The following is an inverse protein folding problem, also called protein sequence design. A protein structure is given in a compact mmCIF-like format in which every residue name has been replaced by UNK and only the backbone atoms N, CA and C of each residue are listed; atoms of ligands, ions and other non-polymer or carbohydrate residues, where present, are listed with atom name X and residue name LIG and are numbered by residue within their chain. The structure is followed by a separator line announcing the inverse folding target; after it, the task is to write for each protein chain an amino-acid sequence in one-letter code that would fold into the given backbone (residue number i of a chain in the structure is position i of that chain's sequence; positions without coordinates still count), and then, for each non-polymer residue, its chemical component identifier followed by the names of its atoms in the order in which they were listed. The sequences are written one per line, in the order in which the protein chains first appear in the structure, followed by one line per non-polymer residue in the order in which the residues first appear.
data_IF_351068833035
#
_entry.id   IF_351068833035
#
_cell.length_a   1.000
_cell.length_b   1.000
_cell.length_c   1.000
_cell.angle_alpha   90.00
_cell.angle_beta   90.00
_cell.angle_gamma   90.00
#
_symmetry.space_group_name_H-M   'P 1'
#
loop_
_entity.id
_entity.type
_entity.pdbx_description
1 polymer ?
#
# COMPACT_ATOMS: atom_id res chain seq x y z
N UNK A 1 -15.75 -0.95 -17.70
CA UNK A 1 -15.92 0.55 -17.07
C UNK A 1 -15.29 0.26 -16.00
N UNK A 2 -16.33 -0.30 -14.95
CA UNK A 2 -15.92 -0.46 -13.46
C UNK A 2 -14.39 -0.62 -12.88
N UNK A 3 -13.57 -1.71 -13.60
CA UNK A 3 -11.97 -1.46 -13.37
C UNK A 3 -10.82 -0.01 -14.21
N UNK A 4 -11.79 0.63 -14.90
CA UNK A 4 -11.17 2.18 -15.09
C UNK A 4 -11.48 2.99 -14.06
N UNK A 5 -12.91 2.81 -13.49
CA UNK A 5 -13.23 3.54 -12.68
C UNK A 5 -12.46 3.56 -10.79
N UNK A 6 -12.44 1.88 -10.51
CA UNK A 6 -11.84 1.49 -9.62
C UNK A 6 -10.09 2.04 -9.57
N UNK A 7 -9.71 2.06 -10.86
CA UNK A 7 -8.38 2.50 -11.33
C UNK A 7 -8.14 4.31 -10.95
N UNK A 8 -8.98 5.10 -11.02
CA UNK A 8 -9.25 6.19 -10.96
C UNK A 8 -9.28 6.39 -9.28
N UNK A 9 -9.84 5.30 -8.57
CA UNK A 9 -10.08 5.92 -7.23
C UNK A 9 -8.85 5.55 -6.72
N UNK A 10 -8.00 4.21 -6.99
CA UNK A 10 -7.48 3.52 -6.43
C UNK A 10 -6.33 4.74 -6.46
N UNK A 11 -5.99 5.20 -7.39
CA UNK A 11 -4.33 6.34 -8.14
C UNK A 11 -5.44 7.47 -7.42
N UNK A 12 -5.82 8.30 -7.48
CA UNK A 12 -5.91 9.43 -7.48
C UNK A 12 -6.12 9.51 -5.57
N UNK A 13 -6.98 8.29 -4.70
CA UNK A 13 -6.96 8.12 -3.36
C UNK A 13 -5.82 7.76 -2.78
N UNK A 14 -5.25 7.21 -3.53
CA UNK A 14 -3.80 6.88 -3.43
C UNK A 14 -2.65 7.53 -3.14
N UNK A 15 -2.55 8.38 -4.32
CA UNK A 15 -1.47 9.54 -4.43
C UNK A 15 -1.71 10.81 -3.88
N UNK A 16 -3.35 10.99 -3.70
CA UNK A 16 -3.29 12.17 -2.91
C UNK A 16 -4.22 12.47 -1.57
N UNK A 17 -4.45 11.02 -1.11
CA UNK A 17 -4.78 10.76 0.32
C UNK A 17 -4.35 9.61 0.68
N UNK A 18 -5.50 8.78 1.33
CA UNK A 18 -5.54 7.22 2.08
C UNK A 18 -6.60 6.30 1.50
N UNK A 19 -6.81 5.06 1.11
CA UNK A 19 -7.18 3.93 0.88
C UNK A 19 -8.67 4.00 1.73
N UNK A 20 -8.17 4.52 3.24
CA UNK A 20 -9.06 3.37 4.37
C UNK A 20 -8.75 4.69 5.24
N UNK A 21 -10.33 4.69 6.11
CA UNK A 21 -9.45 5.18 7.86
C UNK A 21 -9.35 4.21 8.44
N UNK A 22 -9.19 4.01 9.64
CA UNK A 22 -9.02 3.31 10.66
C UNK A 22 -9.44 4.74 12.02
N UNK A 23 -10.88 3.77 12.41
CA UNK A 23 -11.47 4.68 13.32
C UNK A 23 -10.78 4.25 15.12
N UNK A 24 -9.89 5.44 15.31
CA UNK A 24 -9.56 5.01 16.49
C UNK A 24 -10.09 4.56 17.80
N UNK A 25 -11.30 4.52 17.86
CA UNK A 25 -12.30 4.02 18.90
C UNK A 25 -12.63 2.36 18.48
N UNK A 26 -12.89 1.61 17.47
CA UNK A 26 -13.23 0.30 16.86
C UNK A 26 -12.02 -0.13 16.48
N UNK A 27 -10.97 0.32 16.02
CA UNK A 27 -9.52 -0.26 15.22
C UNK A 27 -10.60 -0.79 14.05
N UNK A 28 -11.31 -0.65 13.19
CA UNK A 28 -12.74 -0.67 12.34
C UNK A 28 -11.85 0.06 11.25
N UNK A 29 -11.33 -0.29 9.93
CA UNK A 29 -11.04 0.42 8.47
C UNK A 29 -12.44 0.39 8.32
N UNK A 30 -12.62 1.83 7.71
CA UNK A 30 -13.34 2.29 7.17
C UNK A 30 -13.24 2.31 5.39
N UNK A 31 -13.63 1.68 4.44
CA UNK A 31 -12.82 1.90 3.48
C UNK A 31 -13.58 3.09 2.36
N UNK A 32 -12.27 3.55 1.29
CA UNK A 32 -12.66 5.01 0.79
C UNK A 32 -13.02 4.19 -0.68
N UNK A 33 -12.26 3.04 -1.34
CA UNK A 33 -12.46 2.85 -2.05
C UNK A 33 -14.16 2.33 -2.67
N UNK A 34 -14.76 2.75 -3.44
CA UNK A 34 -16.09 2.60 -3.88
C UNK A 34 -16.33 1.77 -4.69
N UNK A 35 -15.67 0.60 -4.86
CA UNK A 35 -15.91 -0.45 -5.77
C UNK A 35 -17.27 -1.09 -5.73
N UNK A 36 -18.12 -0.71 -4.57
CA UNK A 36 -19.11 -1.32 -3.59
C UNK A 36 -20.39 -0.48 -4.35
N UNK A 37 -19.80 0.79 -4.54
CA UNK A 37 -20.85 2.04 -4.38
C UNK A 37 -21.29 3.24 -5.43
N UNK A 38 -21.87 2.51 -6.79
CA UNK A 38 -21.90 3.27 -7.37
C UNK A 38 -22.41 4.55 -7.30
N UNK A 39 -23.26 4.64 -6.46
CA UNK A 39 -23.61 6.40 -5.92
C UNK A 39 -22.32 7.47 -5.75
N UNK A 40 -21.33 7.05 -5.82
CA UNK A 40 -20.19 7.85 -5.05
C UNK A 40 -19.70 8.54 -6.89
N UNK A 41 -19.83 8.23 -8.24
CA UNK A 41 -19.95 8.26 -9.29
C UNK A 41 -21.08 8.94 -9.72
N UNK A 42 -21.15 10.37 -10.16
CA UNK A 42 -22.34 10.99 -10.66
C UNK A 42 -22.77 10.18 -12.24
N UNK A 43 -23.92 10.32 -12.22
CA UNK A 43 -24.14 9.67 -13.78
C UNK A 43 -24.13 10.12 -14.90
N UNK A 44 -23.64 11.72 -14.71
CA UNK A 44 -23.51 12.82 -15.96
C UNK A 44 -21.78 12.83 -16.24
N UNK A 45 -21.18 13.23 -17.34
CA UNK A 45 -20.27 13.21 -18.06
C UNK A 45 -18.96 13.22 -17.34
N UNK A 46 -18.59 12.08 -17.05
CA UNK A 46 -17.26 11.86 -16.31
C UNK A 46 -15.91 11.94 -17.41
N UNK A 47 -14.94 12.52 -17.20
CA UNK A 47 -13.84 12.50 -17.58
C UNK A 47 -12.85 11.69 -17.12
N UNK A 48 -12.22 10.75 -17.34
CA UNK A 48 -11.13 10.00 -16.67
C UNK A 48 -9.80 10.15 -17.30
N UNK A 49 -9.07 10.24 -16.38
CA UNK A 49 -7.10 10.13 -17.29
C UNK A 49 -7.16 8.28 -16.84
N UNK A 50 -6.66 8.05 -18.14
CA UNK A 50 -6.47 6.29 -18.08
C UNK A 50 -4.87 6.34 -18.86
N UNK A 51 -4.17 5.61 -17.95
CA UNK A 51 -2.40 5.32 -18.62
C UNK A 51 -2.41 4.82 -19.78
N UNK A 52 -1.18 5.14 -20.35
CA UNK A 52 -1.32 5.10 -21.94
C UNK A 52 0.07 4.48 -22.08
N UNK A 53 -0.07 3.45 -23.08
CA UNK A 53 0.59 2.05 -23.14
C UNK A 53 2.00 2.26 -23.58
N UNK A 54 3.22 2.43 -22.91
CA UNK A 54 4.44 2.84 -23.06
C UNK A 54 4.75 2.40 -24.95
N UNK A 55 4.28 1.38 -25.34
CA UNK A 55 4.78 1.10 -26.86
C UNK A 55 3.75 1.93 -27.83
N UNK A 56 3.07 2.67 -26.91
CA UNK A 56 1.51 3.76 -28.19
C UNK A 56 2.63 5.09 -28.24
N UNK A 57 3.17 5.06 -26.69
CA UNK A 57 4.17 6.48 -26.78
C UNK A 57 5.17 6.75 -27.20
N UNK A 58 5.93 5.20 -28.06
CA UNK A 58 7.18 5.29 -28.64
C UNK A 58 6.63 5.60 -30.02
N UNK A 59 5.54 4.93 -30.40
CA UNK A 59 5.51 4.63 -31.92
C UNK A 59 4.60 5.82 -32.45
N UNK A 60 4.77 6.24 -33.67
CA UNK A 60 3.46 6.86 -34.54
C UNK A 60 2.20 5.92 -34.67
N UNK A 61 1.91 5.11 -34.28
CA UNK A 61 0.55 4.68 -34.08
C UNK A 61 -0.74 5.38 -33.55
N UNK A 62 -1.32 5.02 -33.52
CA UNK A 62 -2.77 5.77 -32.32
C UNK A 62 -2.46 5.15 -30.98
N UNK A 63 -2.55 6.16 -30.15
CA UNK A 63 -2.96 6.13 -28.63
C UNK A 63 -3.49 4.81 -28.36
N UNK A 64 -3.03 3.99 -27.24
CA UNK A 64 -2.99 2.67 -27.07
C UNK A 64 -3.82 2.61 -25.28
N UNK A 65 -4.66 2.70 -24.81
CA UNK A 65 -4.60 2.52 -23.28
C UNK A 65 -4.25 1.36 -22.84
N UNK A 66 -3.25 1.64 -21.66
CA UNK A 66 -2.61 0.21 -20.93
C UNK A 66 -3.76 -0.09 -20.14
N UNK A 67 -4.66 -1.06 -20.58
CA UNK A 67 -5.17 -2.25 -19.86
C UNK A 67 -4.52 -3.11 -19.15
N UNK A 68 -3.07 -3.18 -19.38
CA UNK A 68 -2.75 -4.59 -18.01
C UNK A 68 -1.83 -3.69 -16.93
N UNK A 69 -1.96 -2.03 -16.47
CA UNK A 69 -2.04 -1.44 -15.51
C UNK A 69 -3.42 -0.99 -14.86
N UNK A 70 -4.26 -1.04 -15.64
CA UNK A 70 -5.88 -0.70 -15.01
C UNK A 70 -6.28 -1.98 -14.69
N UNK A 71 -6.11 -3.37 -15.15
CA UNK A 71 -6.15 -4.19 -14.61
C UNK A 71 -5.54 -5.05 -13.46
N UNK A 72 -4.26 -4.60 -13.47
CA UNK A 72 -3.46 -4.90 -12.49
C UNK A 72 -3.39 -3.93 -10.77
N UNK A 73 -3.95 -2.72 -11.12
CA UNK A 73 -4.52 -1.50 -9.84
C UNK A 73 -5.88 -2.68 -9.40
N UNK A 74 -6.62 -2.99 -10.54
CA UNK A 74 -8.22 -3.58 -9.89
C UNK A 74 -7.72 -5.11 -9.34
N UNK A 75 -7.09 -5.54 -9.37
CA UNK A 75 -6.65 -7.03 -8.73
C UNK A 75 -6.17 -6.56 -7.18
N UNK A 76 -5.46 -5.55 -7.20
CA UNK A 76 -4.79 -4.83 -5.62
C UNK A 76 -5.80 -4.12 -5.20
N UNK A 77 -6.98 -3.39 -5.97
CA UNK A 77 -7.88 -2.71 -4.97
C UNK A 77 -9.05 -4.09 -4.67
N UNK A 78 -9.73 -5.42 -5.36
CA UNK A 78 -9.83 -6.21 -5.39
C UNK A 78 -9.48 -7.35 -3.54
N UNK A 79 -7.69 -7.42 -3.70
CA UNK A 79 -7.13 -8.25 -2.35
C UNK A 79 -7.37 -7.13 -1.30
N UNK A 80 -7.15 -5.90 -1.69
CA UNK A 80 -7.33 -5.18 -0.42
C UNK A 80 -9.30 -4.88 -0.10
N UNK A 81 -10.25 -5.20 -0.75
CA UNK A 81 -11.25 -5.80 -0.50
C UNK A 81 -11.42 -7.15 0.86
N UNK A 82 -11.21 -7.85 0.09
CA UNK A 82 -11.01 -9.28 0.40
C UNK A 82 -10.57 -9.26 1.69
N UNK A 83 -9.83 -8.78 1.89
CA UNK A 83 -8.29 -9.03 3.12
C UNK A 83 -9.23 -8.30 4.22
N UNK A 84 -10.25 -6.81 4.49
CA UNK A 84 -10.68 -6.73 5.58
C UNK A 84 -9.93 -6.90 7.09
N UNK A 85 -8.70 -6.41 6.83
CA UNK A 85 -7.01 -7.07 7.52
C UNK A 85 -7.69 -6.06 8.79
N UNK A 86 -8.14 -7.04 10.01
CA UNK A 86 -8.03 -6.60 11.11
C UNK A 86 -7.15 -6.17 11.67
N UNK A 87 -6.81 -4.79 12.38
CA UNK A 87 -5.66 -4.68 13.38
C UNK A 87 -5.32 -5.17 14.54
N UNK A 88 -5.69 -6.60 14.63
CA UNK A 88 -5.32 -7.16 16.00
C UNK A 88 -4.26 -7.77 15.53
N UNK A 89 -3.23 -7.18 15.71
CA UNK A 89 -2.04 -7.66 16.08
C UNK A 89 -1.86 -9.21 16.19
N UNK A 90 -2.62 -9.89 16.70
CA UNK A 90 -2.84 -10.91 17.10
C UNK A 90 -2.77 -12.56 16.14
N UNK A 91 -3.13 -12.00 15.39
CA UNK A 91 -3.51 -13.71 13.96
C UNK A 91 -3.24 -13.30 12.72
N UNK A 92 -1.64 -12.39 12.72
CA UNK A 92 -0.70 -12.55 11.41
C UNK A 92 -0.30 -13.76 11.68
N UNK A 93 -0.64 -14.74 11.18
CA UNK A 93 0.10 -16.52 11.58
C UNK A 93 1.66 -16.26 12.11
N UNK A 94 1.86 -16.53 13.36
CA UNK A 94 3.28 -17.01 13.22
C UNK A 94 3.69 -18.32 12.84
N UNK A 95 3.35 -18.56 11.67
CA UNK A 95 3.96 -19.46 10.83
C UNK A 95 4.91 -18.90 9.86
N UNK A 96 5.37 -17.44 10.28
CA UNK A 96 6.60 -16.76 9.26
C UNK A 96 7.95 -16.65 10.37
N UNK A 97 7.35 -16.64 11.49
CA UNK A 97 8.34 -16.72 12.81
C UNK A 97 8.98 -18.12 12.69
N UNK A 98 8.75 -18.66 11.98
CA UNK A 98 10.00 -19.89 11.88
C UNK A 98 11.21 -19.52 11.77
N UNK A 99 12.13 -19.96 12.74
CA UNK A 99 13.94 -19.88 13.13
C UNK A 99 14.51 -19.86 11.85
N UNK A 100 15.00 -19.22 10.73
CA UNK A 100 15.35 -19.34 9.38
C UNK A 100 16.67 -20.03 10.08
N UNK A 101 17.12 -21.41 9.50
CA UNK A 101 18.54 -21.86 9.38
C UNK A 101 19.29 -21.24 8.66
N UNK A 102 20.50 -21.10 9.04
CA UNK A 102 21.60 -20.04 9.29
C UNK A 102 22.20 -19.42 7.96
N UNK A 103 21.12 -19.85 6.43
CA UNK A 103 22.15 -19.74 5.46
C UNK A 103 21.19 -19.46 4.28
N UNK A 104 20.40 -19.09 4.24
CA UNK A 104 18.88 -18.09 3.53
C UNK A 104 18.82 -16.75 3.10
N UNK A 105 18.73 -16.09 1.92
CA UNK A 105 19.08 -14.60 2.22
C UNK A 105 18.09 -14.30 2.53
N UNK A 106 17.87 -13.38 3.31
CA UNK A 106 16.35 -12.89 4.59
C UNK A 106 16.29 -12.22 3.36
N UNK A 107 14.37 -12.91 3.82
CA UNK A 107 13.41 -12.08 3.04
C UNK A 107 12.32 -11.78 3.86
N UNK A 108 11.89 -10.81 2.83
CA UNK A 108 10.77 -9.74 3.52
C UNK A 108 9.55 -10.28 3.31
N UNK A 109 8.70 -10.66 4.37
CA UNK A 109 7.42 -10.95 4.09
C UNK A 109 6.75 -9.60 4.04
N UNK A 110 5.70 -9.16 3.24
CA UNK A 110 4.86 -8.04 3.14
C UNK A 110 3.55 -8.82 3.00
N UNK A 111 2.14 -8.12 3.55
CA UNK A 111 1.10 -8.45 3.51
C UNK A 111 0.52 -9.59 2.10
N UNK A 112 0.85 -9.28 1.02
CA UNK A 112 1.04 -9.80 -0.33
C UNK A 112 1.74 -10.62 -1.29
N UNK A 113 3.00 -10.95 -0.69
CA UNK A 113 4.25 -11.10 -1.18
C UNK A 113 5.17 -11.40 -0.28
N UNK A 114 6.41 -11.86 -0.65
CA UNK A 114 7.76 -11.76 -0.10
C UNK A 114 8.63 -12.09 -1.12
N UNK A 115 9.61 -11.00 -1.23
CA UNK A 115 10.92 -10.55 -2.00
C UNK A 115 11.96 -10.30 -0.76
N UNK A 116 13.47 -10.32 -1.45
CA UNK A 116 14.33 -9.90 -1.16
C UNK A 116 14.82 -8.35 -0.28
N UNK A 117 15.27 -8.00 0.42
CA UNK A 117 15.85 -7.00 0.73
C UNK A 117 16.05 -5.98 -0.80
N UNK A 118 16.99 -6.90 -1.39
CA UNK A 118 17.36 -5.58 -2.65
C UNK A 118 16.32 -5.55 -3.34
N UNK A 119 15.24 -5.95 -3.58
CA UNK A 119 13.70 -6.15 -4.29
C UNK A 119 13.16 -5.25 -3.72
N UNK A 120 12.78 -4.30 -3.07
CA UNK A 120 12.45 -3.40 -2.13
C UNK A 120 12.63 -2.45 -2.82
N UNK A 121 13.54 -1.91 -3.11
CA UNK A 121 14.05 -0.63 -3.43
C UNK A 121 13.04 0.04 -4.95
N UNK A 122 12.90 1.20 -5.17
CA UNK A 122 12.01 1.34 -6.43
C UNK A 122 10.65 0.65 -6.14
N UNK A 123 10.37 0.26 -5.24
CA UNK A 123 8.37 -0.36 -5.08
C UNK A 123 7.98 0.86 -4.57
N UNK A 124 6.75 0.24 -4.93
CA UNK A 124 5.68 1.09 -4.38
C UNK A 124 4.54 0.42 -3.20
N UNK A 125 4.66 0.76 -1.65
CA UNK A 125 4.02 -0.06 -0.67
C UNK A 125 3.10 0.56 0.09
N UNK A 126 2.25 -0.51 0.15
CA UNK A 126 0.98 0.35 0.92
C UNK A 126 1.20 0.05 2.89
N UNK A 127 1.26 1.33 3.33
CA UNK A 127 1.21 0.94 4.84
C UNK A 127 0.08 0.78 5.14
N UNK A 128 -0.46 -0.69 6.10
CA UNK A 128 -2.01 -1.16 6.26
C UNK A 128 -1.96 -0.37 7.42
N UNK A 129 -1.33 0.04 8.64
CA UNK A 129 -2.40 0.72 9.65
C UNK A 129 -2.19 2.41 8.79
N UNK A 130 -1.84 2.82 7.97
CA UNK A 130 -2.43 4.11 8.09
C UNK A 130 -2.99 4.50 6.39
N UNK A 131 -3.10 3.53 5.38
CA UNK A 131 -3.61 3.27 4.38
C UNK A 131 -3.04 4.10 3.26
N UNK A 132 -2.19 4.72 3.47
CA UNK A 132 -1.24 5.74 2.38
C UNK A 132 -0.13 4.87 1.51
N UNK A 133 0.03 5.04 0.59
CA UNK A 133 0.98 4.17 -0.43
C UNK A 133 2.73 5.39 0.14
N UNK A 134 3.49 4.41 -0.25
CA UNK A 134 5.04 5.14 -0.14
C UNK A 134 5.80 4.66 -1.06
N UNK A 135 6.34 4.90 -1.49
CA UNK A 135 7.49 4.77 -2.35
C UNK A 135 9.20 4.60 -1.48
N UNK A 136 9.43 3.20 -1.77
CA UNK A 136 11.18 2.88 -0.96
C UNK A 136 12.40 3.71 -1.74
N UNK A 137 12.11 4.69 -1.57
CA UNK A 137 13.90 5.57 -2.60
C UNK A 137 14.74 4.81 -1.75
N UNK A 138 14.95 4.30 -0.52
CA UNK A 138 16.37 3.96 -0.26
C UNK A 138 16.13 2.48 0.76
N UNK A 139 16.99 1.90 0.72
CA UNK A 139 17.24 0.84 1.93
C UNK A 139 17.86 1.36 2.97
N UNK A 140 17.75 1.06 4.25
CA UNK A 140 19.01 1.75 5.05
C UNK A 140 19.33 0.27 6.24
N UNK A 141 20.43 -0.46 6.21
CA UNK A 141 21.18 -1.45 5.99
C UNK A 141 21.72 -1.60 7.45
N UNK A 142 21.50 -0.63 8.13
CA UNK A 142 22.13 -0.91 9.34
C UNK A 142 21.62 -0.63 10.24
N UNK A 143 20.18 -0.26 10.24
CA UNK A 143 18.58 -0.42 11.59
C UNK A 143 17.84 -1.14 11.08
N UNK A 144 17.24 -1.37 12.00
CA UNK A 144 16.01 -2.66 12.32
C UNK A 144 14.93 -1.95 13.40
N UNK A 145 13.64 -2.89 13.35
CA UNK A 145 12.62 -1.95 14.28
C UNK A 145 13.03 -1.59 15.41
N UNK A 146 14.30 -2.58 16.36
CA UNK A 146 14.43 -1.96 17.62
C UNK A 146 15.53 -0.75 17.76
N UNK A 147 16.12 -0.18 16.57
CA UNK A 147 16.88 0.96 16.51
C UNK A 147 15.89 2.57 16.60
N UNK A 148 16.86 3.36 17.22
CA UNK A 148 16.04 4.09 18.07
C UNK A 148 15.33 5.45 17.17
N UNK A 149 13.87 5.53 17.91
CA UNK A 149 13.17 6.19 16.87
C UNK A 149 13.37 7.57 16.79
N UNK A 150 13.55 8.38 15.79
CA UNK A 150 13.77 9.15 15.13
C UNK A 150 13.32 10.46 14.83
N UNK A 151 11.29 9.89 15.12
CA UNK A 151 10.24 10.79 14.61
C UNK A 151 10.42 12.02 15.40
N UNK A 152 10.68 13.03 14.25
CA UNK A 152 11.04 14.70 15.44
C UNK A 152 9.42 15.22 15.97
N UNK A 153 9.70 14.93 17.14
CA UNK A 153 8.85 16.18 17.86
C UNK A 153 9.87 17.13 18.07
N UNK A 154 9.19 18.08 17.47
CA UNK A 154 10.01 19.50 17.82
C UNK A 154 9.21 19.98 19.38
N UNK A 155 9.66 19.40 19.86
CA UNK A 155 9.00 19.75 21.64
C UNK A 155 8.90 18.81 22.68
N UNK A 156 9.25 18.45 23.26
CA UNK A 156 10.00 17.28 24.14
C UNK A 156 10.15 16.11 24.02
N UNK A 157 11.22 15.57 24.29
CA UNK A 157 11.74 14.05 24.12
C UNK A 157 10.43 12.70 23.51
N UNK A 158 11.89 12.10 22.89
CA UNK A 158 10.99 11.12 21.99
C UNK A 158 10.00 10.00 23.16
N UNK A 159 8.55 10.07 23.25
CA UNK A 159 8.04 9.28 23.35
C UNK A 159 8.49 7.85 23.30
N UNK A 160 9.50 7.43 22.52
CA UNK A 160 9.14 6.21 22.21
C UNK A 160 10.91 6.13 22.03
N UNK A 161 10.96 4.60 22.46
CA UNK A 161 12.57 4.08 22.08
C UNK A 161 13.03 3.51 21.39
N UNK A 162 11.61 2.89 20.51
CA UNK A 162 12.47 2.35 19.33
C UNK A 162 11.34 2.38 18.43
N UNK A 163 11.14 2.49 16.79
CA UNK A 163 9.91 2.00 15.76
C UNK A 163 9.16 0.77 16.64
N UNK A 164 9.79 0.02 16.95
CA UNK A 164 8.83 -1.76 17.96
C UNK A 164 7.89 -0.75 18.80
N UNK A 165 8.45 0.00 19.85
CA UNK A 165 8.03 0.48 20.34
C UNK A 165 6.52 1.80 20.43
N UNK A 166 7.29 2.52 19.50
CA UNK A 166 6.55 3.14 18.74
C UNK A 166 4.88 2.74 17.73
N UNK A 167 5.33 1.91 17.25
CA UNK A 167 3.93 1.21 16.41
C UNK A 167 3.28 0.03 17.30
N UNK A 168 3.34 -0.28 18.60
CA UNK A 168 3.27 -1.51 19.22
C UNK A 168 1.80 -0.59 20.25
N UNK A 169 1.97 0.82 20.28
CA UNK A 169 0.81 1.58 21.28
C UNK A 169 0.12 1.68 20.20
#
# INVERSE_FOLDING_TARGET
MMRSKVFHELFFNGLFGKLFHISKSSGVRQKILAMDDTALWPFTNMYMLLPMSQQSAQSQGSPSIDWTIIDSCFAVAEFLKANNLPMAMNNFHVEAMQRQDDKKPEKIHLANTSCGFHDLKDMVVLANHTGRFYYVADLVNDATADSPFDGSCESARPSYSSYTDYFKK
#
